data_IF_119290190876
#
_entry.id   IF_119290190876
#
_cell.length_a   1.000
_cell.length_b   1.000
_cell.length_c   1.000
_cell.angle_alpha   90.00
_cell.angle_beta   90.00
_cell.angle_gamma   90.00
#
_symmetry.space_group_name_H-M   'P 1'
#
loop_
_entity.id
_entity.type
_entity.pdbx_description
1 polymer ?
#
# COMPACT_ATOMS: atom_id res chain seq x y z
N UNK A 1 -16.76 -3.17 18.07
CA UNK A 1 -18.02 -2.05 19.77
C UNK A 1 -18.57 -3.20 20.29
N UNK A 2 -18.44 -3.33 21.72
CA UNK A 2 -19.07 -4.06 22.70
C UNK A 2 -20.51 -3.65 22.31
N UNK A 3 -21.36 -4.53 22.23
CA UNK A 3 -22.86 -4.90 21.92
C UNK A 3 -23.55 -4.60 23.16
N UNK A 4 -23.41 -3.56 23.87
CA UNK A 4 -24.17 -3.47 25.16
C UNK A 4 -26.22 -3.23 24.65
N UNK A 5 -26.65 -4.04 24.94
CA UNK A 5 -27.83 -3.50 24.48
C UNK A 5 -28.68 -2.25 25.34
N UNK A 6 -28.72 -1.00 24.71
CA UNK A 6 -29.44 0.36 25.06
C UNK A 6 -30.55 0.13 25.96
N UNK A 7 -30.95 -0.94 26.39
CA UNK A 7 -32.08 -1.06 27.43
C UNK A 7 -31.54 -1.33 28.79
N UNK A 8 -30.08 -1.24 29.18
CA UNK A 8 -29.11 -1.10 30.18
C UNK A 8 -29.02 -0.02 30.79
N UNK A 9 -29.00 0.76 29.90
CA UNK A 9 -27.64 1.96 30.67
C UNK A 9 -29.21 3.19 30.58
N UNK A 10 -30.58 2.84 30.14
CA UNK A 10 -31.41 4.11 29.95
C UNK A 10 -32.46 3.94 30.73
N UNK A 11 -33.01 3.35 32.03
CA UNK A 11 -34.16 4.13 32.76
C UNK A 11 -34.86 4.46 32.77
N UNK A 12 -34.62 5.87 31.96
CA UNK A 12 -34.92 6.96 31.31
C UNK A 12 -35.85 8.11 32.64
N UNK A 13 -35.68 7.64 33.93
CA UNK A 13 -36.92 8.21 34.87
C UNK A 13 -35.20 9.16 36.36
N UNK A 14 -34.31 8.79 36.58
CA UNK A 14 -33.78 9.43 37.51
C UNK A 14 -32.53 9.46 37.17
N UNK A 15 -31.60 10.87 37.14
CA UNK A 15 -30.14 11.04 37.76
C UNK A 15 -29.59 11.11 38.96
N UNK A 16 -28.89 11.26 39.22
CA UNK A 16 -27.90 10.10 38.38
C UNK A 16 -28.11 8.75 38.29
N UNK A 17 -27.78 8.15 36.81
CA UNK A 17 -28.15 6.86 36.50
C UNK A 17 -27.76 5.92 37.63
N UNK A 18 -28.23 4.84 38.09
CA UNK A 18 -27.68 3.79 38.72
C UNK A 18 -26.44 3.02 38.13
N UNK A 19 -25.65 2.71 39.15
CA UNK A 19 -24.11 2.37 38.90
C UNK A 19 -24.77 0.99 37.87
N UNK A 20 -23.46 0.84 36.78
CA UNK A 20 -23.83 -0.65 36.26
C UNK A 20 -23.46 -1.84 37.45
N UNK A 21 -24.34 -2.92 37.47
CA UNK A 21 -23.26 -4.23 38.00
C UNK A 21 -22.62 -4.63 37.55
N UNK A 22 -21.88 -5.09 38.48
CA UNK A 22 -20.57 -6.02 38.47
C UNK A 22 -20.41 -6.78 37.15
N UNK A 23 -21.37 -7.89 36.93
CA UNK A 23 -21.36 -8.41 35.84
C UNK A 23 -21.00 -7.87 34.39
N UNK A 24 -21.97 -6.82 34.65
CA UNK A 24 -21.72 -5.59 33.41
C UNK A 24 -20.58 -5.29 32.98
N UNK A 25 -20.13 -4.85 34.15
CA UNK A 25 -18.61 -4.49 33.54
C UNK A 25 -17.43 -5.40 33.49
N UNK A 26 -17.68 -6.67 34.22
CA UNK A 26 -16.81 -7.68 33.60
C UNK A 26 -16.99 -8.16 31.99
N UNK A 27 -18.32 -7.97 31.36
CA UNK A 27 -19.02 -8.23 30.26
C UNK A 27 -18.32 -7.62 29.24
N UNK A 28 -18.39 -6.10 29.76
CA UNK A 28 -17.56 -5.05 28.62
C UNK A 28 -16.24 -5.30 28.80
N UNK A 29 -15.60 -5.88 30.10
CA UNK A 29 -14.30 -5.84 29.52
C UNK A 29 -14.18 -6.87 28.99
N UNK A 30 -14.16 -7.69 28.88
CA UNK A 30 -14.33 -9.20 28.35
C UNK A 30 -14.78 -9.16 26.72
N UNK A 31 -15.44 -8.64 26.31
CA UNK A 31 -15.83 -8.02 25.27
C UNK A 31 -14.93 -6.88 24.44
N UNK A 32 -14.28 -6.34 25.05
CA UNK A 32 -13.39 -5.10 24.83
C UNK A 32 -11.96 -5.98 24.37
N UNK A 33 -11.31 -7.00 25.71
CA UNK A 33 -10.85 -7.47 25.68
C UNK A 33 -10.46 -8.32 24.45
N UNK A 34 -11.83 -9.26 23.95
CA UNK A 34 -11.79 -10.02 23.04
C UNK A 34 -11.81 -9.39 21.35
N UNK A 35 -12.26 -7.76 21.70
CA UNK A 35 -12.06 -6.99 19.98
C UNK A 35 -10.70 -6.09 20.02
N UNK A 36 -10.01 -6.54 21.24
CA UNK A 36 -8.13 -5.97 20.62
C UNK A 36 -7.88 -7.00 20.39
N UNK A 37 -8.16 -8.83 19.92
CA UNK A 37 -7.57 -9.67 19.43
C UNK A 37 -6.87 -9.43 18.29
N UNK A 38 -5.42 -9.32 17.64
CA UNK A 38 -4.92 -9.01 16.48
C UNK A 38 -5.78 -9.25 15.20
N UNK A 39 -6.33 -10.54 15.11
CA UNK A 39 -7.09 -10.41 14.08
C UNK A 39 -8.08 -9.51 13.47
N UNK A 40 -8.49 -8.52 14.30
CA UNK A 40 -9.62 -7.41 14.22
C UNK A 40 -8.91 -6.30 13.86
N UNK A 41 -7.52 -6.13 13.73
CA UNK A 41 -6.94 -4.96 13.29
C UNK A 41 -5.70 -5.47 12.04
N UNK A 42 -5.48 -6.93 12.15
CA UNK A 42 -4.13 -6.97 11.53
C UNK A 42 -4.72 -6.90 10.17
N UNK A 43 -4.22 -6.05 9.31
CA UNK A 43 -4.18 -5.58 7.46
C UNK A 43 -3.53 -6.82 7.26
N UNK A 44 -3.99 -7.26 6.06
CA UNK A 44 -3.38 -8.60 5.47
C UNK A 44 -3.48 -7.92 3.69
N UNK A 45 -2.78 -8.22 2.95
CA UNK A 45 -2.91 -8.11 1.30
C UNK A 45 -4.25 -9.24 0.79
N UNK A 46 -5.00 -8.15 -0.25
CA UNK A 46 -5.69 -9.56 -1.26
C UNK A 46 -5.20 -10.06 -2.25
N UNK A 47 -5.01 -11.25 -2.20
CA UNK A 47 -4.53 -11.79 -3.73
C UNK A 47 -4.91 -10.89 -4.77
N UNK A 48 -5.90 -10.81 -4.85
CA UNK A 48 -6.53 -10.66 -6.53
C UNK A 48 -6.46 -8.63 -6.73
N UNK A 49 -6.79 -7.78 -5.55
CA UNK A 49 -6.43 -6.84 -6.07
C UNK A 49 -5.41 -6.41 -5.34
N UNK A 50 -4.45 -6.63 -4.46
CA UNK A 50 -3.03 -6.14 -3.63
C UNK A 50 -4.01 -5.26 -2.33
N UNK A 51 -4.56 -4.75 -2.37
CA UNK A 51 -5.43 -3.56 -1.07
C UNK A 51 -5.13 -4.55 0.25
N UNK A 52 -5.11 -3.80 1.09
CA UNK A 52 -4.63 -4.01 2.45
C UNK A 52 -6.04 -3.81 3.35
N UNK A 53 -6.59 -5.31 3.81
CA UNK A 53 -7.81 -5.57 4.18
C UNK A 53 -7.88 -6.00 5.30
N UNK A 54 -8.94 -5.36 6.28
CA UNK A 54 -8.56 -6.27 7.67
C UNK A 54 -8.89 -8.01 7.89
N UNK A 55 -8.29 -8.71 8.24
CA UNK A 55 -8.04 -10.06 8.51
C UNK A 55 -9.59 -10.87 8.47
N UNK A 56 -10.62 -10.30 9.38
CA UNK A 56 -11.70 -10.81 8.99
C UNK A 56 -12.58 -10.50 8.16
N UNK A 57 -12.20 -9.44 7.38
CA UNK A 57 -12.87 -9.64 5.83
C UNK A 57 -11.91 -10.20 4.73
N UNK A 58 -11.28 -11.29 4.69
CA UNK A 58 -10.10 -12.01 4.09
C UNK A 58 -10.56 -13.63 4.35
N UNK A 59 -11.17 -14.09 2.80
CA UNK A 59 -11.46 -15.87 2.90
C UNK A 59 -10.18 -16.16 2.35
N UNK A 60 -10.04 -17.50 2.87
CA UNK A 60 -9.01 -17.88 2.52
C UNK A 60 -8.59 -18.57 0.74
N UNK A 61 -7.95 -18.40 -0.02
CA UNK A 61 -7.92 -19.09 -1.41
C UNK A 61 -8.20 -20.54 -1.32
N UNK A 62 -8.04 -21.17 -0.61
CA UNK A 62 -8.23 -23.15 -0.21
C UNK A 62 -9.85 -23.18 -0.11
N UNK A 63 -10.48 -22.06 0.50
CA UNK A 63 -11.78 -22.49 0.53
C UNK A 63 -12.69 -21.74 -0.70
N UNK A 64 -12.14 -21.21 -1.29
CA UNK A 64 -12.47 -20.52 -2.72
C UNK A 64 -12.93 -21.62 -3.63
N UNK A 65 -13.91 -22.32 -4.58
CA UNK A 65 -13.73 -22.33 -5.73
C UNK A 65 -14.53 -21.65 -6.73
N UNK A 66 -13.45 -21.10 -7.21
CA UNK A 66 -13.19 -20.33 -8.52
C UNK A 66 -12.01 -20.83 -9.46
N UNK A 67 -12.51 -21.23 -10.65
CA UNK A 67 -11.33 -20.42 -11.98
C UNK A 67 -10.94 -19.71 -11.93
N UNK A 68 -9.60 -19.57 -11.57
CA UNK A 68 -8.54 -18.33 -11.34
C UNK A 68 -8.16 -18.25 -12.91
N UNK A 69 -8.19 -19.12 -14.20
CA UNK A 69 -7.91 -18.35 -15.07
C UNK A 69 -8.49 -17.44 -15.87
N UNK A 70 -9.79 -16.75 -15.26
CA UNK A 70 -10.64 -15.71 -15.37
C UNK A 70 -9.33 -14.43 -14.99
N UNK A 71 -8.59 -14.69 -14.36
CA UNK A 71 -7.45 -13.55 -13.96
C UNK A 71 -6.30 -13.56 -15.11
N UNK A 72 -6.25 -14.84 -15.65
CA UNK A 72 -5.17 -14.74 -16.59
C UNK A 72 -5.70 -13.84 -18.40
N UNK A 73 -4.75 -13.18 -18.60
CA UNK A 73 -4.58 -12.02 -19.59
C UNK A 73 -3.28 -12.14 -20.51
N UNK A 74 -3.38 -13.00 -21.11
CA UNK A 74 -2.14 -13.26 -22.32
C UNK A 74 -1.96 -12.73 -23.03
N UNK A 75 -0.56 -12.10 -23.47
CA UNK A 75 -0.51 -11.33 -24.43
C UNK A 75 -0.73 -9.68 -24.06
N UNK A 76 -1.69 -9.15 -22.91
CA UNK A 76 -2.32 -8.17 -22.90
C UNK A 76 -1.17 -7.34 -22.48
N UNK A 77 -0.26 -7.55 -22.43
CA UNK A 77 0.95 -6.60 -21.86
C UNK A 77 0.88 -6.10 -20.39
N UNK A 78 0.30 -7.04 -19.61
CA UNK A 78 -0.50 -6.35 -18.36
C UNK A 78 1.11 -7.14 -17.19
N UNK A 79 1.71 -7.70 -17.39
CA UNK A 79 2.99 -8.34 -16.58
C UNK A 79 4.24 -8.20 -17.40
N UNK A 80 5.27 -8.12 -16.77
CA UNK A 80 6.34 -7.99 -17.54
C UNK A 80 7.47 -8.78 -16.26
N UNK A 81 8.14 -9.90 -16.68
CA UNK A 81 9.36 -10.52 -15.68
C UNK A 81 10.86 -9.57 -15.77
N UNK A 82 10.95 -9.35 -15.25
CA UNK A 82 12.45 -8.58 -14.74
C UNK A 82 13.91 -8.97 -15.53
N UNK A 83 13.88 -8.17 -16.13
CA UNK A 83 15.47 -8.07 -17.48
C UNK A 83 16.35 -7.59 -16.51
N UNK A 84 17.69 -8.53 -16.62
CA UNK A 84 18.89 -8.53 -15.89
C UNK A 84 19.78 -7.45 -16.91
N UNK A 85 19.81 -8.11 -18.14
CA UNK A 85 20.33 -7.04 -19.43
C UNK A 85 19.66 -6.90 -20.47
N UNK A 86 19.84 -6.08 -21.41
CA UNK A 86 19.33 -5.42 -22.74
C UNK A 86 19.25 -6.60 -23.36
N UNK A 87 19.83 -7.79 -23.98
CA UNK A 87 19.52 -8.60 -23.97
C UNK A 87 18.62 -9.52 -23.90
N UNK A 88 17.77 -9.30 -22.59
CA UNK A 88 17.16 -10.36 -21.86
C UNK A 88 15.83 -10.02 -22.70
N UNK A 89 14.84 -11.01 -23.54
CA UNK A 89 13.49 -10.73 -24.19
C UNK A 89 12.53 -10.16 -23.18
N UNK A 90 11.64 -9.36 -23.72
CA UNK A 90 10.69 -8.85 -22.90
C UNK A 90 9.89 -9.77 -23.07
N UNK A 91 9.50 -10.47 -21.78
CA UNK A 91 8.18 -12.05 -21.55
C UNK A 91 7.38 -11.32 -20.32
N UNK A 92 6.19 -11.88 -20.32
CA UNK A 92 4.82 -11.44 -19.22
C UNK A 92 4.81 -13.02 -18.51
N UNK A 93 4.21 -13.03 -17.40
CA UNK A 93 4.46 -14.11 -16.45
C UNK A 93 2.71 -14.52 -17.30
N UNK A 94 3.25 -16.24 -17.37
CA UNK A 94 2.23 -17.08 -17.46
C UNK A 94 1.09 -17.58 -16.69
N UNK A 95 0.28 -17.41 -16.90
CA UNK A 95 -0.97 -17.89 -15.51
C UNK A 95 -1.73 -16.93 -14.82
N UNK A 96 -2.95 -17.10 -14.13
CA UNK A 96 -3.99 -15.90 -13.62
C UNK A 96 -2.93 -14.60 -13.01
N UNK A 97 -3.34 -13.54 -12.86
CA UNK A 97 -2.56 -12.34 -12.89
C UNK A 97 -2.84 -12.19 -10.96
N UNK A 98 -1.93 -12.52 -10.04
CA UNK A 98 -2.45 -12.01 -8.59
C UNK A 98 -1.36 -11.63 -7.62
N UNK A 99 -1.34 -11.34 -6.72
CA UNK A 99 -0.54 -11.27 -5.69
C UNK A 99 -0.01 -12.33 -5.06
N UNK A 100 1.32 -12.88 -5.96
CA UNK A 100 2.31 -13.78 -5.38
C UNK A 100 2.16 -14.33 -3.19
N UNK A 101 2.83 -13.24 -3.33
CA UNK A 101 2.71 -13.36 -1.69
C UNK A 101 1.54 -13.59 -0.62
N UNK A 102 0.42 -13.58 -1.45
CA UNK A 102 -1.10 -13.08 -0.74
C UNK A 102 -1.92 -14.30 -0.72
N UNK A 103 -2.62 -14.18 0.32
CA UNK A 103 -2.89 -16.18 0.34
C UNK A 103 -4.30 -15.94 -0.06
N UNK A 104 -4.76 -14.71 0.58
CA UNK A 104 -6.61 -14.35 0.78
C UNK A 104 -7.07 -13.56 0.28
N UNK A 105 -8.79 -13.50 0.30
CA UNK A 105 -9.31 -12.62 -0.93
C UNK A 105 -10.24 -12.06 -0.26
N UNK A 106 -10.02 -10.39 -0.24
CA UNK A 106 -11.22 -9.69 -0.16
C UNK A 106 -12.64 -10.24 -0.68
N UNK A 107 -13.11 -9.74 0.55
CA UNK A 107 -15.13 -9.92 -0.26
C UNK A 107 -15.77 -9.44 -1.22
N UNK A 108 -15.09 -8.42 -1.58
CA UNK A 108 -15.19 -7.44 -2.49
C UNK A 108 -14.66 -8.44 -4.27
N UNK A 109 -13.33 -8.47 -3.75
CA UNK A 109 -12.92 -9.31 -5.32
C UNK A 109 -13.61 -11.12 -4.99
N UNK A 110 -14.26 -11.22 -3.86
CA UNK A 110 -14.47 -12.66 -3.70
C UNK A 110 -15.96 -12.84 -4.60
N UNK A 111 -16.92 -11.73 -3.92
CA UNK A 111 -18.27 -11.45 -4.51
C UNK A 111 -18.49 -11.54 -6.31
N UNK A 112 -17.29 -10.70 -6.77
CA UNK A 112 -17.37 -10.60 -8.14
C UNK A 112 -16.72 -11.91 -8.88
N UNK A 113 -15.79 -12.60 -8.24
CA UNK A 113 -14.98 -14.09 -8.56
C UNK A 113 -15.98 -14.99 -8.73
N UNK A 114 -17.18 -14.89 -7.51
CA UNK A 114 -18.23 -16.20 -7.68
C UNK A 114 -19.52 -15.93 -9.06
N UNK A 115 -19.10 -14.75 -9.19
CA UNK A 115 -20.20 -14.37 -10.73
C UNK A 115 -19.49 -14.39 -12.32
N UNK A 116 -18.53 -14.91 -11.83
CA UNK A 116 -17.33 -15.13 -13.05
C UNK A 116 -16.94 -14.05 -13.63
N UNK A 117 -17.01 -13.01 -12.76
CA UNK A 117 -16.74 -11.44 -13.57
C UNK A 117 -14.97 -10.88 -12.78
N UNK A 118 -14.69 -10.33 -13.55
CA UNK A 118 -13.23 -9.94 -12.79
C UNK A 118 -13.53 -8.45 -11.79
N UNK A 119 -12.64 -8.70 -10.99
CA UNK A 119 -13.23 -7.51 -9.92
C UNK A 119 -12.45 -5.90 -10.36
N UNK A 120 -12.91 -5.26 -10.54
CA UNK A 120 -12.47 -3.86 -11.15
C UNK A 120 -11.67 -3.31 -10.63
N UNK A 121 -10.52 -3.39 -9.54
CA UNK A 121 -9.50 -3.33 -8.96
C UNK A 121 -8.06 -4.68 -8.97
N UNK A 122 -8.86 -5.66 -9.86
CA UNK A 122 -7.62 -6.51 -10.15
C UNK A 122 -6.29 -6.37 -10.50
N UNK A 123 -5.34 -6.53 -10.26
CA UNK A 123 -4.04 -6.83 -10.68
C UNK A 123 -4.47 -7.40 -12.00
N UNK A 124 -4.83 -7.97 -12.14
CA UNK A 124 -5.32 -8.14 -13.74
C UNK A 124 -5.77 -7.48 -14.77
N UNK A 125 -6.51 -5.79 -14.31
CA UNK A 125 -6.70 -4.57 -14.85
C UNK A 125 -6.02 -3.73 -14.98
N UNK A 126 -4.79 -4.23 -15.37
CA UNK A 126 -3.61 -3.23 -15.45
C UNK A 126 -3.17 -2.64 -14.19
N UNK A 127 -3.37 -2.61 -13.01
CA UNK A 127 -3.00 -2.56 -11.65
C UNK A 127 -1.63 -3.15 -11.05
N UNK A 128 -1.26 -4.10 -12.04
CA UNK A 128 -0.14 -5.11 -11.96
C UNK A 128 0.85 -4.34 -11.15
N UNK A 129 1.78 -4.22 -10.20
CA UNK A 129 3.66 -3.38 -10.64
C UNK A 129 4.19 -4.68 -10.20
N UNK A 130 4.25 -5.85 -9.73
CA UNK A 130 4.97 -7.15 -9.76
C UNK A 130 5.57 -6.69 -8.10
N UNK A 131 7.09 -7.22 -7.85
CA UNK A 131 7.19 -7.44 -6.47
C UNK A 131 8.89 -6.26 -7.19
N UNK A 132 8.79 -5.65 -5.82
CA UNK A 132 10.12 -4.49 -6.12
C UNK A 132 11.05 -5.36 -6.00
N UNK A 133 11.95 -5.18 -7.03
CA UNK A 133 13.34 -5.67 -7.41
C UNK A 133 14.33 -5.79 -6.08
N UNK A 134 15.51 -6.21 -5.77
CA UNK A 134 16.59 -6.10 -5.00
C UNK A 134 16.90 -5.43 -5.40
N UNK A 135 17.56 -5.28 -6.57
CA UNK A 135 18.42 -3.79 -6.91
C UNK A 135 17.94 -2.51 -6.16
N UNK A 136 16.42 -2.03 -6.37
CA UNK A 136 15.58 -1.32 -5.82
C UNK A 136 14.89 -1.36 -4.23
N UNK A 137 15.52 -1.94 -3.69
CA UNK A 137 15.03 -2.13 -2.24
C UNK A 137 15.95 -1.27 -1.40
N UNK A 138 15.49 -0.20 -0.27
CA UNK A 138 16.50 0.41 0.67
C UNK A 138 17.47 1.19 -0.22
N UNK A 139 17.08 2.26 -1.19
CA UNK A 139 17.34 3.44 -1.70
C UNK A 139 17.38 4.23 -0.87
N UNK A 140 18.67 5.08 -0.77
CA UNK A 140 18.78 6.47 -0.46
C UNK A 140 17.69 7.29 -0.84
N UNK A 141 17.09 8.15 -0.03
CA UNK A 141 16.07 9.67 -0.60
C UNK A 141 17.22 10.26 -2.04
N UNK A 142 18.09 10.46 -2.04
CA UNK A 142 18.70 10.67 -3.75
C UNK A 142 18.75 9.65 -4.34
N UNK A 143 18.74 8.58 -4.36
CA UNK A 143 18.74 7.36 -5.25
C UNK A 143 17.85 6.60 -5.73
N UNK A 144 16.36 7.47 -5.18
CA UNK A 144 15.11 7.50 -5.23
C UNK A 144 14.87 8.25 -6.30
N UNK A 145 15.30 9.91 -6.15
CA UNK A 145 15.07 11.17 -6.91
C UNK A 145 16.21 10.73 -8.13
N UNK A 146 16.96 9.98 -8.00
CA UNK A 146 17.60 10.01 -10.09
C UNK A 146 16.74 8.82 -10.74
N UNK A 147 16.36 7.61 -10.06
CA UNK A 147 15.86 6.58 -10.58
C UNK A 147 14.16 7.11 -11.32
N UNK A 148 13.38 8.26 -10.13
CA UNK A 148 12.15 8.51 -10.71
C UNK A 148 12.18 9.25 -11.93
N UNK A 149 11.39 8.61 -12.73
CA UNK A 149 10.92 9.18 -13.78
C UNK A 149 10.18 10.91 -13.34
N UNK A 150 9.15 11.11 -12.46
CA UNK A 150 8.62 12.22 -11.79
C UNK A 150 8.81 12.63 -10.24
N UNK A 151 8.99 13.21 -9.25
CA UNK A 151 8.89 13.46 -8.04
C UNK A 151 7.56 13.84 -7.86
N UNK A 152 6.94 12.86 -7.33
CA UNK A 152 5.19 12.85 -6.90
C UNK A 152 5.83 13.04 -5.09
N UNK A 153 6.08 14.38 -5.25
CA UNK A 153 5.92 14.52 -3.64
C UNK A 153 4.76 14.77 -3.38
N UNK A 154 3.89 14.22 -2.38
CA UNK A 154 2.46 14.57 -1.81
C UNK A 154 2.01 16.21 -1.37
N UNK A 155 2.09 16.78 -2.28
CA UNK A 155 1.37 18.40 -2.26
C UNK A 155 0.00 18.18 -1.55
N UNK A 156 0.15 18.80 -0.87
CA UNK A 156 -1.42 19.34 -0.16
C UNK A 156 -1.41 20.77 -1.10
N UNK A 157 -1.96 21.46 -2.11
CA UNK A 157 -2.45 22.44 -2.60
C UNK A 157 -3.51 23.60 -2.16
N UNK A 158 -3.52 24.19 -1.26
CA UNK A 158 -4.96 25.02 -0.85
C UNK A 158 -5.22 25.95 -2.53
N UNK A 159 -5.94 25.23 -3.16
CA UNK A 159 -6.40 25.93 -4.55
C UNK A 159 -7.65 27.37 -4.05
N UNK A 160 -7.28 29.02 -3.99
CA UNK A 160 -7.70 29.70 -3.94
C UNK A 160 -7.67 30.58 -5.31
N UNK A 161 -9.41 31.08 -5.19
CA UNK A 161 -9.73 32.13 -6.43
C UNK A 161 -10.00 33.11 -5.89
N UNK A 162 -9.57 34.06 -6.58
CA UNK A 162 -9.28 35.57 -6.26
C UNK A 162 -11.10 36.06 -5.39
N UNK A 163 -11.33 37.12 -4.71
CA UNK A 163 -12.59 37.37 -4.21
C UNK A 163 -13.11 36.05 -3.14
N UNK A 164 -12.06 35.18 -2.71
CA UNK A 164 -12.82 34.59 -1.33
C UNK A 164 -13.57 33.77 -1.67
N UNK A 165 -13.53 32.39 -2.68
CA UNK A 165 -13.90 31.24 -3.26
C UNK A 165 -12.99 30.20 -2.87
N UNK A 166 -13.62 29.31 -2.69
CA UNK A 166 -13.11 28.00 -2.66
C UNK A 166 -13.51 27.22 -3.85
N UNK A 167 -12.17 26.58 -4.54
CA UNK A 167 -12.23 25.62 -5.54
C UNK A 167 -12.07 24.41 -5.70
N UNK A 168 -12.87 23.53 -5.92
CA UNK A 168 -12.51 21.98 -5.86
C UNK A 168 -12.52 20.97 -6.56
N UNK A 169 -11.44 21.53 -7.57
CA UNK A 169 -10.84 20.64 -8.63
C UNK A 169 -9.48 21.63 -9.16
N UNK A 170 -8.36 21.26 -9.29
CA UNK A 170 -7.16 21.96 -9.66
C UNK A 170 -6.71 20.82 -10.60
N UNK A 171 -5.47 21.70 -11.48
CA UNK A 171 -4.71 20.40 -12.33
C UNK A 171 -4.09 20.66 -11.95
N UNK A 172 -2.56 19.45 -11.51
CA UNK A 172 -1.58 19.71 -11.02
C UNK A 172 0.04 19.53 -12.32
N UNK A 173 0.68 20.17 -12.13
CA UNK A 173 1.30 19.65 -13.34
C UNK A 173 2.98 19.26 -12.35
N UNK A 174 3.35 18.32 -12.93
CA UNK A 174 4.06 17.24 -12.24
C UNK A 174 5.43 17.66 -13.59
N UNK A 175 6.76 18.24 -12.96
CA UNK A 175 8.17 18.60 -13.66
C UNK A 175 8.83 16.56 -13.75
N UNK A 176 9.05 16.43 -14.34
CA UNK A 176 10.30 15.76 -15.15
C UNK A 176 11.08 15.59 -13.87
N UNK A 177 12.05 14.57 -12.68
CA UNK A 177 13.29 15.02 -12.10
C UNK A 177 14.02 15.68 -13.22
N UNK A 178 14.80 16.78 -12.79
CA UNK A 178 16.25 16.90 -13.46
C UNK A 178 16.94 15.96 -13.15
N UNK A 179 16.77 14.65 -13.58
CA UNK A 179 18.02 13.58 -12.59
C UNK A 179 19.81 13.58 -13.43
N UNK A 180 19.67 14.08 -14.76
CA UNK A 180 20.73 14.41 -15.46
C UNK A 180 22.17 15.71 -15.03
N UNK A 181 21.29 16.70 -13.77
CA UNK A 181 21.69 17.64 -13.54
C UNK A 181 22.22 17.35 -11.96
N UNK A 182 21.27 16.33 -10.98
CA UNK A 182 21.73 15.78 -9.99
C UNK A 182 22.78 15.02 -10.21
N UNK A 183 22.43 14.12 -11.18
CA UNK A 183 24.00 12.98 -11.20
C UNK A 183 25.46 13.94 -11.72
N UNK A 184 25.46 15.11 -11.88
CA UNK A 184 26.49 15.77 -12.24
C UNK A 184 27.48 16.38 -10.85
N UNK A 185 26.60 16.70 -9.70
CA UNK A 185 26.74 17.36 -8.52
C UNK A 185 27.06 15.44 -7.39
N UNK A 186 26.64 13.98 -8.22
CA UNK A 186 26.70 13.20 -7.04
C UNK A 186 28.51 13.23 -7.12
N UNK A 187 28.71 12.77 -5.63
CA UNK A 187 30.06 12.20 -5.70
C UNK A 187 30.52 11.02 -6.69
N UNK A 188 31.66 11.07 -7.49
CA UNK A 188 32.15 9.85 -8.27
C UNK A 188 31.73 8.63 -7.30
N UNK A 189 31.53 7.63 -8.16
CA UNK A 189 31.09 6.31 -7.67
C UNK A 189 32.49 5.99 -7.03
N UNK A 190 32.00 5.01 -5.54
CA UNK A 190 32.86 4.82 -5.11
C UNK A 190 33.59 3.68 -5.70
N UNK A 191 35.11 3.24 -6.15
CA UNK A 191 35.99 2.44 -6.79
C UNK A 191 35.90 1.31 -5.97
N UNK A 192 35.13 0.34 -6.47
CA UNK A 192 36.11 -1.05 -5.18
C UNK A 192 37.12 -0.85 -5.09
N UNK A 193 38.11 -0.05 -4.25
CA UNK A 193 39.21 -0.09 -4.02
C UNK A 193 38.97 0.15 -2.37
N UNK A 194 39.77 -0.68 -1.46
CA UNK A 194 39.64 0.09 -0.30
C UNK A 194 40.76 1.51 -0.09
N UNK A 195 40.92 2.25 -0.27
CA UNK A 195 41.51 3.34 0.28
C UNK A 195 40.39 4.50 0.99
N UNK A 196 40.41 4.62 2.55
CA UNK A 196 40.30 6.00 3.21
C UNK A 196 38.91 6.95 2.56
N UNK A 197 37.79 6.45 3.72
CA UNK A 197 37.30 7.78 4.39
C UNK A 197 37.64 9.01 4.54
N UNK A 198 38.65 9.04 4.97
CA UNK A 198 38.97 10.12 5.13
C UNK A 198 39.53 11.65 4.97
N UNK A 199 39.30 11.00 3.48
CA UNK A 199 39.19 12.21 3.06
C UNK A 199 38.78 13.40 2.59
N UNK A 200 36.83 12.58 2.73
CA UNK A 200 35.80 12.74 2.83
C UNK A 200 35.00 14.35 3.67
N UNK A 201 35.91 14.08 4.40
CA UNK A 201 35.44 15.31 5.85
C UNK A 201 36.42 16.38 6.09
N UNK A 202 37.69 16.42 4.84
CA UNK A 202 38.84 17.30 5.14
C UNK A 202 38.36 18.29 4.14
N UNK A 203 36.91 18.23 3.20
CA UNK A 203 36.57 19.38 2.14
C UNK A 203 35.57 20.21 2.98
N UNK A 204 35.15 19.54 4.59
CA UNK A 204 33.73 20.64 5.22
C UNK A 204 35.20 21.85 5.88
N UNK A 205 35.91 21.67 6.13
CA UNK A 205 36.89 22.43 7.13
C UNK A 205 37.29 23.63 6.76
N UNK A 206 37.93 24.09 5.23
CA UNK A 206 38.55 24.99 4.53
C UNK A 206 37.27 26.09 4.46
N UNK A 207 36.30 26.17 4.85
CA UNK A 207 35.42 27.37 4.59
C UNK A 207 34.90 28.25 5.96
N UNK A 208 35.93 28.58 6.40
CA UNK A 208 35.47 30.06 7.31
C UNK A 208 36.69 30.68 7.25
#
# INVERSE_FOLDING_TARGET
>A
MPTISTNIINDGNKFPPKHLEDSHVREIVRQYCDNLEPSYSEERGCKVCGRLTIGTQLTSKTSLDIDWNILARPGEGITRKERTSSSDPIEEFKGPIVASKCTEVCKDCEEELKQDKIPKLSLANGMWLGDVPEVLKNLTWAEQLLISRALTNNYITRVSMGRGGYKMKANAIIFANPSAKIYKHLPPPKKRSGRDLSDYFHWSSQTH
#
